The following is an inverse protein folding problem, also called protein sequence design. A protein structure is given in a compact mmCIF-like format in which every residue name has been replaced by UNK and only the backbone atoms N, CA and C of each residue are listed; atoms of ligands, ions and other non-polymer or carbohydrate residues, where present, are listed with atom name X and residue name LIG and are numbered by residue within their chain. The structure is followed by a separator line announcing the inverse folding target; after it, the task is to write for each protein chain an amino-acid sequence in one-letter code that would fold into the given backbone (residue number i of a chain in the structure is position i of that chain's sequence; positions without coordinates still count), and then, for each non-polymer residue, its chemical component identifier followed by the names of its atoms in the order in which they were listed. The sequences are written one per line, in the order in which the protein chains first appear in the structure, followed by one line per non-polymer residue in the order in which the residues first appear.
data_IF_966836974396
#
_entry.id   IF_966836974396
#
_cell.length_a   1.000
_cell.length_b   1.000
_cell.length_c   1.000
_cell.angle_alpha   90.00
_cell.angle_beta   90.00
_cell.angle_gamma   90.00
#
_symmetry.space_group_name_H-M   'P 1'
#
loop_
_entity.id
_entity.type
_entity.pdbx_description
1 polymer ?
#
# COMPACT_ATOMS: atom_id res chain seq x y z
N UNK A 1 12.42 -16.66 46.97
CA UNK A 1 11.15 -17.48 46.56
C UNK A 1 11.48 -18.10 45.48
N UNK A 2 11.55 -17.47 44.39
CA UNK A 2 11.70 -17.58 42.82
C UNK A 2 12.67 -18.50 42.53
N UNK A 3 14.04 -18.20 42.92
CA UNK A 3 14.62 -18.91 42.76
C UNK A 3 14.79 -20.52 43.53
N UNK A 4 14.22 -20.82 44.15
CA UNK A 4 14.35 -22.00 45.25
C UNK A 4 13.40 -22.67 44.39
N UNK A 5 12.41 -22.11 44.13
CA UNK A 5 11.15 -22.93 43.12
C UNK A 5 11.98 -23.70 42.12
N UNK A 6 13.27 -22.48 41.41
CA UNK A 6 13.14 -23.59 40.35
C UNK A 6 14.74 -24.64 40.29
N UNK A 7 15.27 -24.53 41.66
CA UNK A 7 15.71 -25.51 41.68
C UNK A 7 15.27 -26.64 42.17
N UNK A 8 14.14 -26.74 42.58
CA UNK A 8 13.38 -28.27 42.79
C UNK A 8 12.98 -28.56 41.51
N UNK A 9 12.41 -27.94 40.75
CA UNK A 9 11.86 -28.29 39.89
C UNK A 9 12.68 -28.95 38.55
N UNK A 10 13.93 -28.18 38.45
CA UNK A 10 15.04 -29.32 37.66
C UNK A 10 15.69 -30.14 38.61
N UNK A 11 15.73 -30.24 40.09
CA UNK A 11 16.09 -31.71 40.68
C UNK A 11 14.54 -33.01 40.13
N UNK A 12 13.82 -32.27 40.26
CA UNK A 12 12.33 -33.53 40.06
C UNK A 12 12.31 -33.83 38.78
N UNK A 13 12.47 -33.07 37.66
CA UNK A 13 12.82 -33.23 36.42
C UNK A 13 14.08 -34.34 36.11
N UNK A 14 14.79 -33.75 37.11
CA UNK A 14 15.88 -35.07 36.30
C UNK A 14 15.86 -36.42 36.77
N UNK A 15 15.22 -36.10 38.59
CA UNK A 15 14.56 -38.04 39.11
C UNK A 15 13.90 -38.43 38.30
N UNK A 16 12.86 -37.78 37.73
CA UNK A 16 12.15 -38.74 36.00
C UNK A 16 12.27 -38.84 35.27
N UNK A 17 13.43 -38.15 34.66
CA UNK A 17 13.78 -38.32 33.17
C UNK A 17 14.90 -39.46 33.33
N UNK A 18 15.50 -39.26 34.65
CA UNK A 18 16.94 -40.77 34.56
C UNK A 18 15.68 -42.40 34.61
N UNK A 19 14.87 -41.88 35.40
CA UNK A 19 13.94 -43.27 35.49
C UNK A 19 12.91 -44.15 33.81
N UNK A 20 12.81 -43.11 33.36
CA UNK A 20 12.24 -43.16 32.15
C UNK A 20 13.37 -43.51 31.08
N UNK A 21 14.67 -43.19 31.09
CA UNK A 21 15.50 -44.00 30.01
C UNK A 21 16.38 -44.94 30.21
N UNK A 22 15.88 -45.69 31.58
CA UNK A 22 16.57 -47.02 32.05
C UNK A 22 15.57 -48.41 31.70
N UNK A 23 14.62 -47.88 30.63
CA UNK A 23 13.70 -49.02 30.02
C UNK A 23 13.41 -48.50 28.50
N UNK A 24 13.41 -47.68 28.24
CA UNK A 24 13.15 -47.32 26.61
C UNK A 24 14.81 -48.02 25.96
N UNK A 25 14.09 -48.48 24.73
CA UNK A 25 15.09 -48.95 23.58
C UNK A 25 16.04 -47.62 23.51
N UNK A 26 17.28 -48.04 22.91
CA UNK A 26 18.32 -47.07 21.96
C UNK A 26 17.72 -46.17 21.12
N UNK A 27 16.87 -46.74 20.29
CA UNK A 27 15.82 -46.49 19.36
C UNK A 27 15.43 -44.84 19.81
N UNK A 28 14.43 -45.04 21.19
CA UNK A 28 13.45 -44.11 21.79
C UNK A 28 14.96 -43.23 22.60
N UNK A 29 15.58 -43.73 22.83
CA UNK A 29 16.89 -42.48 23.56
C UNK A 29 17.35 -41.47 22.64
N UNK A 30 17.86 -42.29 21.48
CA UNK A 30 18.08 -40.99 20.51
C UNK A 30 17.48 -40.19 19.66
N UNK A 31 16.31 -40.60 19.32
CA UNK A 31 14.65 -40.05 19.37
C UNK A 31 14.84 -38.75 20.22
N UNK A 32 14.16 -38.96 21.26
CA UNK A 32 13.96 -38.15 22.23
C UNK A 32 15.82 -37.19 22.71
N UNK A 33 16.83 -37.32 22.06
CA UNK A 33 18.20 -36.94 22.27
C UNK A 33 17.98 -35.77 20.86
N UNK A 34 17.59 -36.03 20.25
CA UNK A 34 17.30 -35.99 18.87
C UNK A 34 16.61 -34.43 19.33
N UNK A 35 15.30 -34.72 19.54
CA UNK A 35 13.96 -33.83 20.03
C UNK A 35 14.24 -32.59 20.87
N UNK A 36 15.35 -33.06 21.76
CA UNK A 36 15.77 -32.31 22.86
C UNK A 36 17.05 -31.17 22.14
N UNK A 37 17.66 -31.63 21.27
CA UNK A 37 18.33 -31.25 20.54
C UNK A 37 18.18 -29.84 19.63
N UNK A 38 16.50 -30.13 18.81
CA UNK A 38 15.87 -29.39 18.43
C UNK A 38 15.37 -28.78 19.14
N UNK A 39 14.37 -28.99 19.93
CA UNK A 39 14.03 -27.86 21.40
C UNK A 39 14.96 -26.45 21.65
N UNK A 40 16.24 -27.27 21.68
CA UNK A 40 17.36 -26.27 22.09
C UNK A 40 17.74 -25.39 21.03
N UNK A 41 17.68 -25.86 19.96
CA UNK A 41 18.10 -25.22 18.45
C UNK A 41 16.51 -23.81 18.53
N UNK A 42 15.70 -24.41 18.10
CA UNK A 42 14.20 -23.49 18.30
C UNK A 42 14.37 -22.20 19.73
N UNK A 43 14.51 -22.46 20.60
CA UNK A 43 14.82 -21.79 22.06
C UNK A 43 15.81 -20.60 21.38
N UNK A 44 17.03 -20.92 21.43
CA UNK A 44 17.52 -20.24 20.67
C UNK A 44 17.51 -19.26 19.17
N UNK A 45 16.70 -20.02 18.42
CA UNK A 45 16.57 -19.00 17.18
C UNK A 45 15.26 -18.52 17.74
N UNK A 46 14.32 -18.42 18.36
CA UNK A 46 13.21 -17.68 18.94
C UNK A 46 14.45 -16.24 19.78
N UNK A 47 15.17 -16.47 20.43
CA UNK A 47 16.17 -15.96 21.86
C UNK A 47 16.79 -14.80 20.41
N UNK A 48 17.31 -15.05 19.60
CA UNK A 48 17.72 -14.12 18.79
C UNK A 48 16.61 -13.42 17.84
N UNK A 49 15.68 -13.70 17.34
CA UNK A 49 14.16 -13.28 16.87
C UNK A 49 14.01 -12.07 17.73
N UNK A 50 14.14 -12.19 19.49
CA UNK A 50 13.56 -11.50 20.39
C UNK A 50 14.47 -10.45 20.48
N UNK A 51 16.11 -10.33 20.16
CA UNK A 51 16.93 -9.30 20.23
C UNK A 51 16.94 -8.59 19.43
N UNK A 52 16.95 -9.06 18.23
CA UNK A 52 16.33 -8.27 16.62
C UNK A 52 15.09 -7.43 16.79
N UNK A 53 14.05 -8.10 17.36
CA UNK A 53 13.01 -7.13 17.70
C UNK A 53 13.09 -6.04 18.14
N UNK A 54 13.60 -6.62 19.45
CA UNK A 54 13.79 -5.08 20.60
C UNK A 54 14.97 -4.03 20.06
N UNK A 55 16.02 -4.47 19.23
CA UNK A 55 16.51 -3.77 18.19
C UNK A 55 16.15 -2.59 17.01
N UNK A 56 14.98 -3.70 16.59
CA UNK A 56 14.34 -2.70 16.13
C UNK A 56 13.29 -1.29 17.06
N UNK A 57 13.05 -2.11 17.61
CA UNK A 57 12.10 -1.20 18.88
C UNK A 57 12.78 0.09 19.32
N UNK A 58 14.29 -0.46 19.70
CA UNK A 58 14.90 1.04 20.31
C UNK A 58 15.09 1.68 18.80
N UNK A 59 15.58 1.20 17.51
CA UNK A 59 15.81 1.90 16.50
C UNK A 59 14.51 3.21 16.36
N UNK A 60 13.26 2.74 16.31
CA UNK A 60 11.94 3.64 15.95
C UNK A 60 11.60 4.14 17.18
N UNK A 61 12.14 4.13 18.26
CA UNK A 61 11.79 5.13 19.52
C UNK A 61 13.42 6.52 19.48
N UNK A 62 14.21 6.38 18.96
CA UNK A 62 15.36 7.29 18.44
C UNK A 62 15.28 8.03 17.20
N UNK A 63 14.31 7.50 16.64
CA UNK A 63 14.09 8.16 14.64
C UNK A 63 12.94 8.99 15.45
N UNK A 64 11.37 8.71 16.62
CA UNK A 64 10.55 9.25 16.86
C UNK A 64 11.25 10.37 17.65
N UNK A 65 11.83 10.38 18.85
CA UNK A 65 12.78 11.30 19.50
C UNK A 65 13.39 12.04 18.26
N UNK A 66 13.89 11.92 17.42
CA UNK A 66 14.68 13.28 16.22
C UNK A 66 13.78 14.17 15.78
N UNK A 67 12.57 13.07 15.16
CA UNK A 67 11.07 14.02 14.55
C UNK A 67 10.83 14.57 15.57
N UNK A 68 10.77 14.38 16.74
CA UNK A 68 9.86 15.39 17.78
C UNK A 68 10.93 16.58 18.15
N UNK A 69 12.12 16.94 18.40
CA UNK A 69 13.46 17.25 18.42
C UNK A 69 13.46 18.51 16.89
N UNK A 70 13.49 17.86 15.74
CA UNK A 70 13.17 18.69 14.39
C UNK A 70 11.51 19.39 14.69
N UNK A 71 10.74 18.70 15.08
CA UNK A 71 9.55 19.58 15.03
C UNK A 71 9.61 21.05 15.96
N UNK A 72 10.19 20.47 16.99
CA UNK A 72 10.37 21.71 18.10
C UNK A 72 11.37 22.75 17.79
N UNK A 73 12.75 22.22 16.79
CA UNK A 73 13.62 23.15 16.23
C UNK A 73 12.50 24.24 15.18
N UNK A 74 11.71 23.76 14.23
CA UNK A 74 10.91 24.34 13.66
C UNK A 74 9.97 25.27 14.29
N UNK A 75 9.33 24.84 15.03
CA UNK A 75 8.58 25.79 15.71
C UNK A 75 8.98 27.00 16.73
N UNK A 76 10.53 26.54 17.03
CA UNK A 76 10.99 28.03 17.44
C UNK A 76 11.13 28.83 16.69
N UNK A 77 11.69 28.15 15.32
CA UNK A 77 12.69 28.95 14.27
C UNK A 77 10.91 30.00 13.82
N UNK A 78 9.89 29.07 13.58
CA UNK A 78 8.58 30.26 13.62
C UNK A 78 8.64 31.40 14.55
N UNK A 79 8.84 31.32 15.97
CA UNK A 79 8.26 31.93 16.65
C UNK A 79 9.18 33.42 16.59
N UNK A 80 10.61 32.78 16.46
CA UNK A 80 11.82 34.06 15.88
C UNK A 80 11.52 35.03 14.81
N UNK A 81 11.33 34.31 13.90
CA UNK A 81 10.77 34.86 12.60
C UNK A 81 9.58 35.91 13.04
N UNK A 82 9.07 35.41 13.82
CA UNK A 82 7.55 36.46 14.14
C UNK A 82 7.52 37.78 15.20
N UNK A 83 9.01 37.62 15.65
CA UNK A 83 9.50 38.38 16.90
C UNK A 83 10.31 39.59 16.26
N UNK A 84 10.58 39.78 14.51
CA UNK A 84 10.87 40.43 13.99
C UNK A 84 9.99 41.59 13.85
N UNK A 85 10.26 42.90 14.48
CA UNK A 85 9.26 44.04 14.21
C UNK A 85 8.77 44.18 12.85
N UNK A 86 7.70 44.49 12.27
CA UNK A 86 7.46 44.80 11.10
C UNK A 86 8.14 46.21 10.95
N UNK A 87 8.86 46.52 10.11
CA UNK A 87 9.45 47.47 9.24
C UNK A 87 8.46 48.77 9.07
N UNK A 88 8.63 49.45 9.73
CA UNK A 88 7.98 50.94 9.58
C UNK A 88 7.25 51.63 8.84
N UNK A 89 5.71 50.97 8.55
CA UNK A 89 4.84 51.28 7.75
C UNK A 89 4.33 52.61 7.53
N UNK A 90 4.74 53.47 6.42
CA UNK A 90 3.72 54.72 6.06
C UNK A 90 2.28 54.69 5.68
N UNK A 91 1.16 54.82 6.60
CA UNK A 91 -0.27 54.41 6.58
C UNK A 91 -0.62 55.40 5.46
N UNK A 92 -1.12 55.30 4.26
CA UNK A 92 -2.03 55.74 3.50
C UNK A 92 -3.79 55.57 4.23
N UNK A 93 -4.52 57.01 4.33
CA UNK A 93 -5.95 56.68 5.18
C UNK A 93 -6.83 55.93 4.44
N UNK A 94 -7.52 55.22 5.58
CA UNK A 94 -8.73 54.36 4.97
C UNK A 94 -10.06 54.81 5.76
N UNK A 95 -10.72 54.58 4.59
CA UNK A 95 -12.45 55.09 5.07
C UNK A 95 -13.10 53.66 5.74
N UNK A 96 -13.75 53.91 6.72
CA UNK A 96 -14.63 53.11 7.97
C UNK A 96 -15.56 52.46 7.34
N UNK A 97 -15.75 51.06 7.32
CA UNK A 97 -17.16 50.37 7.10
C UNK A 97 -17.63 49.68 8.65
N UNK A 98 -18.43 49.88 8.87
CA UNK A 98 -19.00 48.82 10.22
C UNK A 98 -19.20 47.65 10.11
N UNK A 99 -19.03 46.52 10.83
CA UNK A 99 -19.85 45.52 10.94
C UNK A 99 -20.22 44.39 11.93
N UNK A 100 -21.32 44.76 12.39
CA UNK A 100 -21.99 43.86 13.41
C UNK A 100 -21.86 42.66 13.59
N UNK A 101 -21.01 42.53 15.11
CA UNK A 101 -21.07 41.24 15.47
C UNK A 101 -22.39 39.90 16.06
N UNK A 102 -21.94 38.76 16.11
CA UNK A 102 -22.96 38.14 16.17
C UNK A 102 -22.74 37.05 17.26
N UNK A 103 -22.93 36.41 18.11
CA UNK A 103 -22.62 35.36 19.42
C UNK A 103 -22.51 33.84 18.82
N UNK A 104 -21.48 33.16 18.99
CA UNK A 104 -21.77 31.73 18.59
C UNK A 104 -22.10 30.72 20.07
N UNK A 105 -23.37 29.91 19.94
CA UNK A 105 -23.59 28.90 20.86
C UNK A 105 -22.38 27.68 20.93
N UNK A 106 -22.51 27.04 22.45
CA UNK A 106 -21.77 26.51 22.65
C UNK A 106 -21.66 24.79 22.20
N UNK A 107 -20.44 23.79 21.99
CA UNK A 107 -21.13 22.47 21.39
C UNK A 107 -21.10 21.66 22.88
N UNK A 108 -22.21 20.07 22.63
CA UNK A 108 -21.73 19.38 23.93
C UNK A 108 -20.76 18.15 23.26
N UNK A 109 -20.82 17.60 24.62
CA UNK A 109 -19.63 16.62 24.44
C UNK A 109 -19.20 15.49 24.01
N UNK A 110 -17.86 14.83 23.60
CA UNK A 110 -17.30 13.87 23.92
C UNK A 110 -17.95 12.66 24.47
N UNK A 111 -18.04 11.26 23.42
CA UNK A 111 -17.82 9.82 24.35
C UNK A 111 -16.55 9.08 23.37
N UNK A 112 -16.21 8.90 24.11
CA UNK A 112 -15.27 7.20 23.60
C UNK A 112 -16.07 6.41 24.39
N UNK A 113 -15.74 4.99 25.12
CA UNK A 113 -14.97 4.00 24.20
C UNK A 113 -15.04 2.86 23.48
N UNK A 114 -14.32 2.28 22.70
CA UNK A 114 -13.74 0.74 22.89
C UNK A 114 -12.97 -0.08 22.30
N UNK A 115 -12.03 -0.58 22.47
CA UNK A 115 -10.89 -1.30 22.23
C UNK A 115 -11.41 -2.97 21.96
N UNK A 116 -10.80 -3.48 20.82
CA UNK A 116 -10.46 -4.81 20.39
C UNK A 116 -9.27 -4.73 19.55
N UNK A 117 -7.93 -5.01 20.31
CA UNK A 117 -6.53 -5.53 19.68
C UNK A 117 -6.83 -7.15 19.58
N UNK A 118 -6.77 -7.87 18.65
CA UNK A 118 -6.25 -9.02 18.16
C UNK A 118 -4.85 -9.18 17.03
N UNK A 119 -3.93 -9.65 18.12
CA UNK A 119 -2.59 -9.80 17.47
C UNK A 119 -2.20 -11.09 16.77
N UNK A 120 -1.73 -11.29 15.61
CA UNK A 120 -1.19 -12.98 14.62
C UNK A 120 0.18 -12.25 14.88
N UNK A 121 1.00 -13.63 15.21
CA UNK A 121 2.07 -13.59 14.84
C UNK A 121 2.63 -14.85 13.84
N UNK A 122 4.11 -14.13 13.22
CA UNK A 122 4.67 -15.12 12.25
C UNK A 122 4.40 -15.41 10.87
N UNK A 123 5.29 -16.08 10.28
CA UNK A 123 6.78 -15.85 9.53
C UNK A 123 6.94 -16.64 8.20
N UNK A 124 7.35 -15.97 7.31
CA UNK A 124 7.60 -16.46 5.79
C UNK A 124 9.32 -17.31 5.95
N UNK A 125 9.39 -18.24 5.96
CA UNK A 125 10.64 -19.17 5.50
C UNK A 125 10.70 -20.95 5.32
N UNK A 126 10.89 -21.19 3.89
CA UNK A 126 11.03 -22.15 3.26
C UNK A 126 10.05 -23.04 2.80
N UNK A 127 10.05 -22.65 1.26
CA UNK A 127 8.85 -23.40 0.07
C UNK A 127 10.36 -23.82 -1.28
N UNK A 128 10.37 -25.36 -1.57
CA UNK A 128 10.58 -25.68 -2.75
C UNK A 128 9.80 -26.09 -3.39
N UNK A 129 9.74 -25.64 -5.18
CA UNK A 129 8.93 -26.42 -5.56
C UNK A 129 9.54 -27.86 -6.27
N UNK A 130 9.11 -29.06 -6.27
CA UNK A 130 9.46 -29.76 -6.81
C UNK A 130 8.66 -30.43 -8.52
N UNK A 131 9.30 -30.40 -9.33
CA UNK A 131 8.81 -31.00 -10.72
C UNK A 131 7.41 -30.41 -11.15
N UNK A 132 7.29 -29.80 -11.93
CA UNK A 132 6.47 -29.72 -13.43
C UNK A 132 6.35 -31.41 -14.09
N UNK A 133 5.60 -32.17 -13.34
CA UNK A 133 4.56 -32.92 -14.34
C UNK A 133 2.70 -32.27 -14.48
N UNK A 134 2.22 -32.87 -14.88
CA UNK A 134 0.71 -32.06 -15.87
C UNK A 134 -0.33 -32.40 -14.44
N UNK A 135 0.08 -32.70 -12.72
CA UNK A 135 -0.34 -31.95 -12.00
C UNK A 135 0.71 -31.77 -10.93
N UNK A 136 -0.06 -30.88 -10.56
CA UNK A 136 1.44 -29.21 -9.67
C UNK A 136 0.93 -29.47 -8.05
N UNK A 137 2.01 -30.66 -7.65
CA UNK A 137 2.08 -30.78 -5.92
C UNK A 137 2.55 -30.06 -4.95
N UNK A 138 1.87 -29.63 -4.04
CA UNK A 138 2.52 -28.64 -3.53
C UNK A 138 2.58 -29.45 -1.71
N UNK A 139 3.59 -29.70 -1.42
CA UNK A 139 4.09 -29.78 -0.26
C UNK A 139 4.54 -28.56 0.96
N UNK A 140 3.38 -28.60 1.72
CA UNK A 140 3.21 -28.09 3.00
C UNK A 140 3.51 -28.92 4.15
N UNK A 141 4.67 -28.31 4.99
CA UNK A 141 4.67 -28.98 6.20
C UNK A 141 3.69 -28.63 7.47
N UNK A 142 2.90 -27.33 7.12
CA UNK A 142 1.62 -27.28 8.68
C UNK A 142 0.51 -27.24 8.05
N UNK A 143 -0.56 -27.71 8.53
CA UNK A 143 -1.86 -27.53 8.34
C UNK A 143 -2.70 -26.17 7.75
N UNK A 144 -2.03 -24.96 8.29
CA UNK A 144 -2.57 -23.85 8.64
C UNK A 144 -2.18 -23.00 6.82
N UNK A 145 -1.86 -23.67 5.89
CA UNK A 145 -1.43 -23.13 4.54
C UNK A 145 -2.71 -21.94 3.83
N UNK A 146 -3.15 -21.04 4.30
CA UNK A 146 -4.03 -20.02 3.99
C UNK A 146 -3.19 -19.12 2.50
N UNK A 147 -2.06 -19.26 2.64
CA UNK A 147 -1.28 -18.51 1.30
C UNK A 147 -1.31 -19.54 -0.37
N UNK A 148 -0.95 -21.06 0.36
CA UNK A 148 -1.25 -22.13 -1.04
C UNK A 148 -1.74 -22.15 -1.61
N UNK A 149 -2.99 -21.84 -1.36
CA UNK A 149 -4.47 -21.59 -1.65
C UNK A 149 -4.49 -20.31 -2.98
N UNK A 150 -4.35 -19.42 -2.73
CA UNK A 150 -3.94 -18.65 -3.35
C UNK A 150 -2.69 -18.37 -5.00
N UNK A 151 -1.79 -19.32 -4.75
CA UNK A 151 -1.09 -19.85 -5.47
C UNK A 151 -1.45 -20.39 -6.32
N UNK A 152 -2.61 -21.77 -5.61
CA UNK A 152 -2.98 -23.12 -6.34
C UNK A 152 -4.36 -22.10 -7.61
N UNK A 153 -4.89 -20.96 -6.62
CA UNK A 153 -6.16 -20.05 -7.66
C UNK A 153 -5.75 -19.55 -8.96
N UNK A 154 -4.29 -19.65 -9.25
CA UNK A 154 -3.98 -19.34 -10.45
C UNK A 154 -3.75 -20.61 -11.46
N UNK A 155 -3.79 -21.86 -10.89
CA UNK A 155 -3.57 -23.26 -11.80
C UNK A 155 -4.70 -23.29 -11.92
N UNK A 156 -5.56 -24.00 -13.30
CA UNK A 156 -6.74 -24.05 -13.21
C UNK A 156 -7.38 -25.47 -13.30
N UNK A 157 -6.28 -26.29 -12.60
CA UNK A 157 -5.89 -27.40 -12.61
C UNK A 157 -5.21 -28.02 -11.13
N UNK A 158 -5.78 -27.98 -9.92
CA UNK A 158 -5.51 -28.50 -8.82
C UNK A 158 -6.36 -29.45 -8.44
N UNK A 159 -6.05 -30.90 -8.28
CA UNK A 159 -6.92 -31.72 -7.80
C UNK A 159 -6.77 -32.15 -6.56
N UNK A 160 -5.18 -32.01 -5.79
CA UNK A 160 -5.15 -32.50 -4.71
C UNK A 160 -4.06 -31.66 -3.93
N UNK A 161 -3.90 -31.13 -2.10
CA UNK A 161 -3.40 -30.76 -1.72
C UNK A 161 -2.63 -32.08 -0.73
N UNK A 162 -1.50 -32.07 -0.86
CA UNK A 162 -1.07 -33.15 0.28
C UNK A 162 0.02 -32.42 1.63
N UNK A 163 -0.86 -32.97 2.37
CA UNK A 163 0.55 -32.93 4.01
C UNK A 163 1.20 -33.87 4.69
N UNK A 164 2.52 -33.39 4.55
CA UNK A 164 3.63 -34.55 5.02
C UNK A 164 3.44 -35.57 5.07
N UNK A 165 4.06 -35.94 3.88
CA UNK A 165 5.26 -37.42 4.02
C UNK A 165 4.85 -38.74 4.31
N UNK A 166 3.48 -38.59 4.63
CA UNK A 166 2.95 -40.71 5.06
C UNK A 166 2.67 -40.89 3.48
N UNK A 167 2.98 -42.11 2.91
CA UNK A 167 2.47 -43.36 2.23
C UNK A 167 0.83 -43.07 2.23
N UNK A 168 -0.01 -42.78 1.12
CA UNK A 168 -1.10 -42.70 1.22
C UNK A 168 -1.75 -44.05 1.40
N UNK A 169 -1.80 -44.75 2.39
CA UNK A 169 -2.36 -46.06 2.39
C UNK A 169 -3.84 -46.65 1.38
N UNK A 170 -3.77 -47.39 0.29
CA UNK A 170 -5.26 -47.19 -0.54
C UNK A 170 -6.00 -47.84 0.56
N UNK A 171 -7.22 -46.46 0.61
CA UNK A 171 -8.41 -46.77 1.37
C UNK A 171 -8.47 -45.82 2.42
N UNK A 172 -7.73 -44.60 2.62
CA UNK A 172 -8.10 -43.44 3.22
C UNK A 172 -8.17 -42.50 2.50
N UNK A 173 -9.50 -42.13 1.91
CA UNK A 173 -10.13 -40.61 1.37
C UNK A 173 -10.09 -39.82 2.92
N UNK A 174 -9.66 -39.25 3.48
CA UNK A 174 -9.67 -37.52 3.75
C UNK A 174 -10.26 -36.73 2.22
N UNK A 175 -11.16 -37.04 1.88
CA UNK A 175 -11.81 -36.12 1.28
C UNK A 175 -11.86 -35.12 1.42
N UNK A 176 -10.91 -33.69 1.43
CA UNK A 176 -11.48 -32.49 1.14
C UNK A 176 -12.70 -32.32 0.42
N UNK A 177 -14.01 -33.04 0.51
CA UNK A 177 -15.26 -33.13 -0.24
C UNK A 177 -14.87 -32.24 -0.91
N UNK A 178 -15.67 -31.93 -2.28
CA UNK A 178 -16.13 -30.99 -3.17
C UNK A 178 -16.97 -29.92 -2.52
N UNK A 179 -17.71 -30.46 -1.44
CA UNK A 179 -18.32 -29.76 -0.87
C UNK A 179 -17.26 -28.85 0.19
N UNK A 180 -16.43 -28.63 0.40
CA UNK A 180 -15.12 -27.54 0.94
C UNK A 180 -14.81 -26.41 0.36
N UNK A 181 -14.45 -27.47 -0.76
CA UNK A 181 -13.59 -26.17 -1.96
C UNK A 181 -14.95 -25.25 -2.67
N UNK A 182 -16.17 -25.72 -2.52
CA UNK A 182 -17.11 -25.05 -2.62
C UNK A 182 -17.79 -24.25 -1.97
N UNK A 183 -17.73 -24.44 -0.58
CA UNK A 183 -17.52 -23.25 0.89
C UNK A 183 -16.74 -22.24 0.48
N UNK A 184 -15.30 -22.98 0.07
CA UNK A 184 -14.55 -21.51 -0.15
C UNK A 184 -14.87 -20.58 -0.82
N UNK A 185 -14.87 -21.39 -2.12
CA UNK A 185 -15.51 -21.07 -2.92
C UNK A 185 -16.69 -19.79 -3.11
N UNK A 186 -17.52 -20.02 -2.54
CA UNK A 186 -18.88 -19.76 -2.10
C UNK A 186 -18.81 -18.22 -1.25
N UNK A 187 -17.58 -18.82 -0.28
CA UNK A 187 -17.22 -17.57 0.65
C UNK A 187 -16.22 -16.11 0.48
N UNK A 188 -15.54 -17.11 -1.33
CA UNK A 188 -14.86 -16.12 -1.73
C UNK A 188 -15.53 -14.90 -2.77
N UNK A 189 -16.65 -15.63 -3.31
CA UNK A 189 -17.66 -15.04 -4.16
C UNK A 189 -18.91 -13.77 -3.13
N UNK A 190 -18.79 -14.49 -2.01
CA UNK A 190 -19.58 -13.71 -1.01
C UNK A 190 -19.20 -12.69 -0.70
N UNK A 191 -17.29 -12.83 -0.05
CA UNK A 191 -17.03 -12.01 0.25
C UNK A 191 -16.35 -10.42 -1.07
N UNK A 192 -16.44 -11.41 -2.19
CA UNK A 192 -16.80 -10.38 -3.50
C UNK A 192 -17.94 -9.70 -3.23
N UNK A 193 -19.37 -9.71 -3.40
CA UNK A 193 -20.51 -9.66 -3.48
C UNK A 193 -20.72 -8.89 -2.43
N UNK A 194 -20.14 -9.09 -1.13
CA UNK A 194 -20.54 -7.87 -0.08
C UNK A 194 -19.48 -6.79 -0.05
N UNK A 195 -18.35 -7.02 -0.88
CA UNK A 195 -17.56 -5.70 -1.31
C UNK A 195 -18.01 -5.03 -1.82
N UNK A 196 -18.96 -5.57 -2.87
CA UNK A 196 -19.64 -4.76 -3.97
C UNK A 196 -20.85 -4.11 -3.66
N UNK A 197 -21.53 -4.61 -2.34
CA UNK A 197 -22.81 -4.51 -1.96
C UNK A 197 -22.32 -3.28 -1.17
N UNK A 198 -21.10 -3.32 -0.33
CA UNK A 198 -20.66 -2.35 0.57
C UNK A 198 -20.07 -0.94 -0.04
N UNK A 199 -19.72 -1.21 -1.43
CA UNK A 199 -19.62 -0.21 -2.36
C UNK A 199 -20.23 0.44 -2.63
N UNK A 200 -21.66 -0.28 -3.00
CA UNK A 200 -22.86 0.01 -3.09
C UNK A 200 -23.86 0.59 -2.06
N UNK A 201 -23.61 0.38 -0.86
CA UNK A 201 -24.04 0.97 0.34
C UNK A 201 -23.14 2.27 0.50
N UNK A 202 -21.78 2.29 0.22
CA UNK A 202 -21.43 4.07 0.56
C UNK A 202 -21.55 4.19 -0.58
N UNK A 203 -22.08 4.11 -2.11
CA UNK A 203 -22.98 4.54 -2.89
C UNK A 203 -24.29 5.04 -2.68
N UNK A 204 -24.75 4.51 -1.39
CA UNK A 204 -25.98 5.11 -0.90
C UNK A 204 -26.30 6.39 -0.02
N UNK A 205 -24.75 6.65 0.41
CA UNK A 205 -24.85 8.08 0.91
C UNK A 205 -24.69 9.03 -0.84
N UNK A 206 -24.54 8.54 -1.87
CA UNK A 206 -24.47 9.54 -3.01
C UNK A 206 -25.83 8.87 -3.51
N UNK A 207 -26.61 7.98 -2.61
CA UNK A 207 -27.92 7.48 -3.37
C UNK A 207 -29.19 8.66 -4.18
N UNK A 208 -28.86 9.73 -3.41
CA UNK A 208 -29.72 10.85 -4.05
C UNK A 208 -29.29 11.58 -5.27
N UNK A 209 -28.16 11.49 -5.83
CA UNK A 209 -27.35 12.13 -7.05
C UNK A 209 -26.72 11.55 -8.11
N UNK A 210 -26.42 10.01 -7.77
CA UNK A 210 -25.82 9.00 -8.97
C UNK A 210 -27.32 8.92 -10.02
N UNK A 211 -27.88 9.78 -10.36
CA UNK A 211 -28.97 9.28 -11.86
C UNK A 211 -27.60 9.12 -12.63
N UNK A 212 -27.07 8.25 -13.17
CA UNK A 212 -26.39 7.71 -14.55
C UNK A 212 -26.46 8.76 -15.47
N UNK A 213 -26.36 10.07 -15.16
CA UNK A 213 -26.26 11.27 -16.14
C UNK A 213 -24.92 11.05 -16.34
N UNK A 214 -24.57 10.58 -17.60
CA UNK A 214 -23.22 10.78 -17.93
C UNK A 214 -22.80 11.79 -18.53
N UNK A 215 -22.68 12.75 -17.45
CA UNK A 215 -22.12 14.77 -17.66
C UNK A 215 -20.81 14.73 -17.70
N UNK A 216 -19.87 15.37 -18.80
CA UNK A 216 -18.64 15.31 -19.29
C UNK A 216 -18.03 16.57 -17.85
N UNK A 217 -16.85 15.33 -17.59
CA UNK A 217 -16.56 15.57 -16.45
C UNK A 217 -14.81 16.11 -16.96
N UNK A 218 -14.15 16.93 -15.62
CA UNK A 218 -12.83 17.25 -15.91
C UNK A 218 -12.03 16.13 -14.95
N UNK A 219 -11.03 15.52 -15.30
CA UNK A 219 -10.19 14.34 -14.90
C UNK A 219 -8.86 14.91 -14.74
N UNK A 220 -8.58 14.80 -13.29
CA UNK A 220 -7.55 14.79 -12.25
C UNK A 220 -6.65 13.63 -12.01
N UNK A 221 -5.64 13.59 -12.91
CA UNK A 221 -4.89 11.56 -12.40
C UNK A 221 -3.79 12.61 -11.65
N UNK A 222 -3.61 11.94 -10.49
CA UNK A 222 -2.64 12.09 -9.72
C UNK A 222 -1.73 10.89 -9.43
N UNK A 223 -0.12 10.50 -8.98
CA UNK A 223 0.32 9.69 -8.76
C UNK A 223 1.82 9.90 -8.74
N UNK A 224 2.41 9.09 -7.39
CA UNK A 224 4.03 9.28 -6.99
C UNK A 224 4.73 8.90 -8.37
N UNK A 225 4.08 8.97 -9.77
CA UNK A 225 5.07 8.07 -10.56
C UNK A 225 4.71 6.76 -10.57
N UNK A 226 5.56 5.97 -12.18
CA UNK A 226 5.59 4.65 -12.02
C UNK A 226 4.07 3.45 -11.60
N UNK A 227 3.28 4.44 -11.05
CA UNK A 227 1.98 3.71 -10.83
C UNK A 227 1.15 3.42 -12.18
N UNK A 228 1.21 3.40 -13.29
CA UNK A 228 0.03 3.85 -14.31
C UNK A 228 -0.58 4.93 -14.57
N UNK A 229 -0.05 6.28 -14.07
CA UNK A 229 -0.91 7.26 -14.02
C UNK A 229 -0.95 7.89 -15.89
N UNK A 230 0.09 7.57 -16.57
CA UNK A 230 -0.05 7.58 -18.09
C UNK A 230 -0.67 7.12 -18.67
N UNK A 231 -0.86 5.64 -18.72
CA UNK A 231 -1.90 4.29 -18.91
C UNK A 231 -3.68 5.50 -18.67
N UNK A 232 -3.66 5.72 -17.59
CA UNK A 232 -5.21 6.39 -17.11
C UNK A 232 -5.32 7.71 -17.92
N UNK A 233 -4.58 8.31 -17.56
CA UNK A 233 -4.89 10.02 -17.90
C UNK A 233 -5.15 9.88 -19.78
N UNK A 234 -3.94 8.74 -20.70
CA UNK A 234 -3.59 8.46 -21.68
C UNK A 234 -5.19 8.13 -22.65
N UNK A 235 -5.72 7.26 -21.65
CA UNK A 235 -7.17 6.37 -22.29
C UNK A 235 -8.34 7.33 -21.79
N UNK A 236 -8.24 8.23 -20.77
CA UNK A 236 -9.56 9.27 -20.38
C UNK A 236 -8.96 9.89 -21.45
N UNK A 237 -7.95 10.83 -21.90
CA UNK A 237 -8.17 11.62 -22.91
C UNK A 237 -8.70 11.48 -24.27
N UNK A 238 -8.84 10.48 -24.23
CA UNK A 238 -9.38 9.38 -25.87
C UNK A 238 -10.64 9.15 -25.88
N UNK A 239 -11.46 9.11 -24.48
CA UNK A 239 -12.82 9.15 -24.29
C UNK A 239 -13.60 10.82 -25.15
N UNK A 240 -14.61 10.28 -25.75
CA UNK A 240 -15.49 11.16 -26.70
C UNK A 240 -16.14 12.39 -25.04
N UNK A 241 -15.84 13.51 -26.01
CA UNK A 241 -15.85 15.06 -24.85
C UNK A 241 -17.41 14.78 -23.91
N UNK A 242 -18.35 14.23 -24.31
CA UNK A 242 -19.22 13.79 -23.48
C UNK A 242 -19.38 12.96 -22.24
N UNK A 243 -18.53 12.30 -22.66
CA UNK A 243 -17.66 11.65 -20.79
C UNK A 243 -16.28 12.30 -20.34
N UNK A 244 -15.38 13.04 -20.89
CA UNK A 244 -14.30 13.44 -20.57
C UNK A 244 -13.93 15.29 -21.12
N UNK A 245 -13.93 15.94 -20.42
CA UNK A 245 -14.01 17.37 -20.98
C UNK A 245 -12.46 17.65 -20.74
N UNK A 246 -12.15 17.46 -19.82
CA UNK A 246 -10.41 17.87 -19.70
C UNK A 246 -9.95 16.81 -19.18
N UNK A 247 -8.84 16.31 -19.32
CA UNK A 247 -7.53 15.86 -18.48
C UNK A 247 -6.60 16.20 -18.05
N UNK A 248 -5.97 16.07 -17.06
CA UNK A 248 -4.82 16.83 -16.42
C UNK A 248 -3.70 15.28 -15.62
N UNK A 249 -2.68 15.32 -15.82
CA UNK A 249 -2.28 14.21 -15.07
C UNK A 249 -0.82 15.37 -14.54
N UNK A 250 -1.13 15.45 -13.08
CA UNK A 250 0.05 15.47 -11.87
C UNK A 250 0.76 14.92 -11.33
N UNK A 251 1.56 15.12 -10.64
CA UNK A 251 2.64 14.70 -9.21
C UNK A 251 2.94 15.27 -8.74
N UNK A 252 1.85 16.09 -7.53
CA UNK A 252 1.96 16.77 -6.93
C UNK A 252 1.50 15.99 -5.61
N UNK A 253 2.35 16.36 -4.52
CA UNK A 253 2.40 15.51 -3.21
C UNK A 253 1.07 16.08 -2.66
N UNK A 254 0.42 17.42 -2.53
CA UNK A 254 -0.05 17.94 -1.88
C UNK A 254 -1.73 18.50 -2.34
N UNK A 255 -2.49 17.46 -1.86
CA UNK A 255 -4.11 17.96 -2.28
C UNK A 255 -4.10 19.30 -1.85
N UNK A 256 -4.92 20.08 -2.69
CA UNK A 256 -5.32 21.32 -1.91
C UNK A 256 -6.51 21.44 -1.23
N UNK A 257 -6.66 22.04 -0.60
CA UNK A 257 -7.75 22.08 0.57
C UNK A 257 -8.82 22.51 -0.05
N UNK A 258 -8.89 23.69 -1.46
CA UNK A 258 -10.06 23.47 -2.15
C UNK A 258 -9.83 23.37 -3.34
N UNK A 259 -10.26 22.30 -3.74
CA UNK A 259 -10.04 22.65 -5.37
C UNK A 259 -10.44 23.50 -5.96
N UNK A 260 -9.63 24.02 -6.87
CA UNK A 260 -9.53 25.67 -7.90
C UNK A 260 -10.00 25.27 -9.14
N UNK A 261 -10.72 25.73 -9.70
CA UNK A 261 -10.57 25.63 -11.53
C UNK A 261 -8.94 25.57 -12.34
N UNK A 262 -9.21 24.47 -13.07
CA UNK A 262 -7.84 24.44 -14.32
C UNK A 262 -7.99 25.33 -15.79
N UNK A 263 -6.67 26.21 -16.01
CA UNK A 263 -7.19 26.60 -17.38
C UNK A 263 -7.42 25.13 -18.33
N UNK A 264 -7.85 25.42 -18.93
CA UNK A 264 -7.76 24.56 -20.47
C UNK A 264 -6.11 23.69 -20.53
N UNK A 265 -6.43 22.11 -20.31
CA UNK A 265 -4.77 21.64 -20.65
C UNK A 265 -3.85 22.19 -21.79
N UNK A 266 -2.91 22.20 -21.21
CA UNK A 266 -1.92 22.86 -22.52
C UNK A 266 -1.77 22.21 -23.62
N UNK A 267 -1.80 22.11 -24.54
CA UNK A 267 -1.72 21.46 -26.27
C UNK A 267 -0.73 20.07 -25.69
N UNK A 268 -0.83 18.74 -26.65
CA UNK A 268 -0.12 17.94 -26.02
C UNK A 268 1.34 18.32 -26.20
N UNK A 269 2.22 17.57 -25.05
CA UNK A 269 3.96 17.85 -25.26
C UNK A 269 4.49 16.68 -25.57
N UNK A 270 5.57 16.73 -26.65
CA UNK A 270 5.77 16.02 -26.88
C UNK A 270 6.53 15.15 -25.43
N UNK A 271 6.48 15.64 -24.33
CA UNK A 271 6.88 14.72 -23.16
C UNK A 271 6.00 13.70 -22.72
N UNK A 272 5.11 14.02 -22.77
CA UNK A 272 3.67 13.75 -22.67
C UNK A 272 2.99 12.41 -23.06
N UNK A 273 3.44 11.17 -23.09
CA UNK A 273 2.80 10.44 -23.99
C UNK A 273 2.32 9.33 -22.95
N UNK A 274 1.62 8.52 -23.66
CA UNK A 274 0.76 7.53 -22.95
C UNK A 274 1.71 6.10 -23.26
N UNK A 275 1.10 4.77 -22.55
CA UNK A 275 2.05 3.37 -23.05
C UNK A 275 2.15 3.45 -24.66
N UNK A 276 1.18 3.32 -25.29
CA UNK A 276 1.30 3.56 -27.20
C UNK A 276 1.77 4.69 -27.33
N UNK A 277 2.50 5.35 -26.77
CA UNK A 277 3.34 6.64 -27.19
C UNK A 277 2.84 8.22 -27.70
N UNK A 278 1.37 8.03 -27.24
CA UNK A 278 0.50 9.02 -28.11
C UNK A 278 0.76 9.68 -27.15
N UNK A 279 0.21 11.17 -27.15
CA UNK A 279 0.53 12.74 -26.73
C UNK A 279 -0.87 12.98 -26.27
N UNK A 280 -0.53 13.29 -25.23
CA UNK A 280 -1.76 14.09 -24.02
C UNK A 280 -1.56 15.25 -23.40
N UNK A 281 -2.28 15.85 -22.80
CA UNK A 281 -1.63 17.32 -22.04
C UNK A 281 -1.86 16.31 -21.11
N UNK A 282 0.08 16.90 -20.65
CA UNK A 282 0.65 16.82 -19.42
C UNK A 282 1.76 17.42 -18.74
N UNK A 283 1.79 16.73 -17.47
CA UNK A 283 2.20 18.40 -16.49
C UNK A 283 1.64 19.50 -15.85
N UNK A 284 1.65 19.37 -14.66
CA UNK A 284 0.68 20.68 -13.67
C UNK A 284 0.77 20.56 -12.64
N UNK A 285 0.34 20.79 -11.55
CA UNK A 285 0.13 21.26 -10.19
C UNK A 285 -1.05 21.77 -10.06
N UNK A 286 -1.81 21.47 -8.83
CA UNK A 286 -2.54 22.15 -7.99
C UNK A 286 -2.68 23.69 -7.90
N UNK A 287 -3.35 25.15 -9.07
CA UNK A 287 -3.21 26.06 -8.53
C UNK A 287 -3.82 26.82 -7.35
N UNK A 288 -3.24 27.41 -6.84
CA UNK A 288 -3.83 28.35 -5.70
C UNK A 288 -4.68 29.88 -6.03
N UNK A 289 -4.42 30.76 -7.12
CA UNK A 289 -4.93 31.46 -7.38
C UNK A 289 -6.23 31.68 -8.57
N UNK A 290 -6.82 30.57 -9.39
CA UNK A 290 -7.96 30.57 -9.63
C UNK A 290 -9.67 30.65 -8.73
N UNK A 291 -10.34 30.64 -9.24
CA UNK A 291 -11.80 30.51 -8.29
C UNK A 291 -11.94 29.07 -8.07
N UNK A 292 -12.45 29.11 -6.94
CA UNK A 292 -12.92 27.58 -6.18
C UNK A 292 -13.89 26.42 -7.03
N UNK A 293 -14.03 25.66 -7.27
CA UNK A 293 -15.15 24.95 -8.25
C UNK A 293 -16.21 25.34 -8.02
N UNK A 294 -17.22 25.39 -8.76
CA UNK A 294 -18.74 26.16 -8.10
C UNK A 294 -19.01 24.46 -8.18
N UNK A 295 -19.11 23.76 -9.00
CA UNK A 295 -19.46 22.32 -8.54
C UNK A 295 -18.54 21.08 -8.57
N UNK A 296 -18.03 20.36 -7.63
CA UNK A 296 -17.71 19.26 -7.71
C UNK A 296 -17.56 17.92 -8.07
N UNK A 297 -19.19 17.88 -8.68
CA UNK A 297 -19.09 16.91 -9.88
C UNK A 297 -18.85 17.20 -10.93
N UNK A 298 -18.30 18.52 -11.38
CA UNK A 298 -17.65 18.89 -12.70
C UNK A 298 -15.92 18.63 -12.83
N UNK A 299 -15.82 17.54 -11.46
CA UNK A 299 -14.33 17.41 -11.37
C UNK A 299 -14.26 15.69 -10.60
N UNK A 300 -13.11 15.29 -11.07
CA UNK A 300 -12.77 14.13 -10.65
C UNK A 300 -11.07 13.91 -10.49
N UNK A 301 -11.03 13.77 -8.98
CA UNK A 301 -9.61 13.85 -8.86
C UNK A 301 -9.26 12.32 -8.45
N UNK A 302 -8.33 11.64 -9.47
CA UNK A 302 -8.03 10.59 -9.07
C UNK A 302 -6.96 9.84 -8.74
N UNK A 303 -6.71 8.58 -7.66
CA UNK A 303 -4.77 9.01 -7.16
C UNK A 303 -5.03 7.16 -7.57
N UNK A 304 -4.01 7.23 -8.41
CA UNK A 304 -3.76 6.08 -8.87
C UNK A 304 -2.30 5.29 -7.91
N UNK A 305 -2.34 4.30 -7.56
CA UNK A 305 -0.97 3.98 -6.48
C UNK A 305 -0.74 2.46 -6.68
N UNK A 306 0.44 2.05 -6.55
CA UNK A 306 1.22 0.77 -7.12
C UNK A 306 2.20 0.65 -5.95
N UNK A 307 3.00 -0.67 -6.29
CA UNK A 307 3.75 -1.20 -5.31
C UNK A 307 4.81 -0.06 -5.25
N UNK A 308 5.36 0.42 -4.16
CA UNK A 308 6.61 1.94 -3.99
C UNK A 308 7.19 0.86 -4.76
N UNK A 309 7.97 -0.06 -4.61
CA UNK A 309 8.86 -0.86 -5.19
C UNK A 309 8.65 -1.07 -6.62
N UNK A 310 8.25 -1.46 -6.96
CA UNK A 310 7.71 -1.49 -8.34
C UNK A 310 7.37 -0.16 -9.05
N UNK A 311 7.31 0.61 -8.66
CA UNK A 311 7.45 2.03 -9.05
C UNK A 311 8.39 2.80 -8.88
N UNK A 312 9.43 2.44 -7.92
CA UNK A 312 10.89 2.89 -7.74
C UNK A 312 11.79 2.74 -9.23
N UNK A 313 11.65 0.92 -8.78
CA UNK A 313 12.22 0.96 -9.98
C UNK A 313 12.09 1.08 -11.82
N UNK A 314 10.79 1.37 -11.77
CA UNK A 314 10.39 2.22 -13.15
C UNK A 314 10.60 3.55 -12.91
N UNK A 315 10.73 3.98 -12.17
CA UNK A 315 10.84 5.74 -12.06
C UNK A 315 11.65 6.29 -10.87
N UNK A 316 12.77 5.59 -10.83
CA UNK A 316 14.09 6.71 -9.77
C UNK A 316 14.82 7.31 -10.62
N UNK A 317 14.93 8.32 -9.93
CA UNK A 317 16.07 9.66 -10.83
C UNK A 317 15.93 11.15 -10.23
N UNK A 318 16.82 12.23 -10.14
CA UNK A 318 16.86 12.93 -9.49
C UNK A 318 15.57 13.77 -10.05
N UNK A 319 15.55 14.13 -11.64
CA UNK A 319 13.94 14.58 -12.07
C UNK A 319 12.45 14.10 -11.66
N UNK A 320 12.79 12.97 -11.03
CA UNK A 320 11.77 12.54 -11.08
C UNK A 320 11.19 12.75 -9.47
N UNK A 321 12.33 12.79 -8.77
CA UNK A 321 12.60 13.50 -7.57
C UNK A 321 11.88 14.65 -7.25
N UNK A 322 12.49 15.68 -8.11
CA UNK A 322 12.12 17.12 -7.90
C UNK A 322 10.74 17.30 -8.69
N UNK A 323 10.24 16.75 -9.16
CA UNK A 323 8.53 16.48 -10.13
C UNK A 323 7.70 16.15 -8.70
N UNK A 324 7.86 14.87 -7.57
CA UNK A 324 7.54 14.75 -6.22
C UNK A 324 7.43 15.97 -5.49
N UNK A 325 8.56 17.07 -5.33
CA UNK A 325 8.94 17.60 -4.63
C UNK A 325 9.56 16.87 -3.39
N UNK A 326 10.53 16.33 -3.36
CA UNK A 326 11.61 15.56 -2.86
C UNK A 326 12.30 16.13 -2.16
N UNK A 327 13.39 15.53 -1.15
CA UNK A 327 14.51 16.00 -0.84
C UNK A 327 15.63 15.17 -1.95
N UNK A 328 15.49 15.76 -3.00
CA UNK A 328 16.67 15.31 -3.98
C UNK A 328 18.22 15.90 -3.60
N UNK A 329 18.49 17.15 -2.85
CA UNK A 329 19.71 17.15 -2.48
C UNK A 329 20.21 17.79 -4.05
N UNK A 330 21.33 18.07 -4.54
CA UNK A 330 21.71 18.37 -6.34
C UNK A 330 22.04 16.85 -6.70
N UNK A 331 22.42 17.26 -7.93
CA UNK A 331 22.05 16.73 -8.71
C UNK A 331 22.95 15.34 -9.04
N UNK A 332 24.25 15.90 -8.86
CA UNK A 332 25.44 15.28 -8.95
C UNK A 332 25.69 14.33 -7.99
N UNK A 333 24.93 14.74 -6.65
CA UNK A 333 24.92 13.77 -5.64
C UNK A 333 23.58 13.15 -5.38
N UNK A 334 22.91 12.81 -6.10
CA UNK A 334 21.90 12.21 -6.44
C UNK A 334 22.21 10.60 -5.96
N UNK A 335 21.08 9.86 -5.45
CA UNK A 335 22.13 8.30 -5.12
C UNK A 335 21.64 7.51 -6.29
N UNK A 336 22.47 6.61 -6.70
CA UNK A 336 22.04 5.48 -7.08
C UNK A 336 20.92 4.56 -6.59
N UNK A 337 19.85 3.82 -7.12
CA UNK A 337 18.91 3.13 -6.27
C UNK A 337 19.55 2.25 -5.62
N UNK A 338 20.25 2.04 -6.06
CA UNK A 338 21.01 0.63 -4.89
C UNK A 338 21.82 1.57 -3.65
N UNK A 339 22.39 2.23 -3.77
CA UNK A 339 22.90 3.34 -2.42
C UNK A 339 21.51 4.05 -2.01
N UNK A 340 20.30 4.37 -2.59
CA UNK A 340 19.34 5.17 -2.02
C UNK A 340 18.68 4.05 -1.11
N UNK A 341 18.55 2.42 -1.68
CA UNK A 341 17.65 1.34 -1.10
C UNK A 341 18.53 1.19 0.41
N UNK A 342 19.82 1.35 0.29
CA UNK A 342 20.75 1.07 1.70
C UNK A 342 20.70 1.65 2.77
N UNK A 343 20.56 3.16 2.20
CA UNK A 343 20.42 4.22 3.72
C UNK A 343 18.78 4.30 3.89
N UNK A 344 18.01 3.59 3.22
CA UNK A 344 16.79 3.44 4.10
C UNK A 344 16.04 4.61 4.51
N UNK A 345 16.40 6.14 3.92
CA UNK A 345 15.53 7.42 3.97
C UNK A 345 15.05 7.61 2.60
N UNK A 346 13.22 7.68 2.76
CA UNK A 346 12.61 8.76 1.76
C UNK A 346 12.74 9.69 1.41
N UNK A 347 13.80 10.30 0.42
CA UNK A 347 13.75 10.98 0.10
C UNK A 347 12.78 11.53 -0.86
N UNK A 348 12.05 10.51 -1.64
CA UNK A 348 10.76 10.64 -2.77
C UNK A 348 9.53 11.09 -1.86
N UNK A 349 9.67 10.67 -0.66
CA UNK A 349 8.52 11.19 0.09
C UNK A 349 7.63 10.45 -0.39
N UNK A 350 7.21 9.30 -0.59
CA UNK A 350 6.30 8.18 -1.28
C UNK A 350 5.36 7.86 0.15
N UNK A 351 5.53 7.81 1.47
CA UNK A 351 4.85 7.48 2.44
C UNK A 351 3.56 8.46 2.85
N UNK A 352 4.36 9.83 2.59
CA UNK A 352 3.58 10.84 3.00
C UNK A 352 2.63 11.58 1.34
N UNK A 353 2.85 11.17 0.37
CA UNK A 353 2.50 11.33 -0.95
C UNK A 353 1.41 10.22 -0.83
N UNK A 354 1.47 9.02 -0.44
CA UNK A 354 0.59 7.94 -0.20
C UNK A 354 -0.78 8.47 0.97
N UNK A 355 -0.32 8.92 2.04
CA UNK A 355 -1.38 9.14 2.72
C UNK A 355 -1.51 10.80 3.08
N UNK A 356 -1.34 11.66 1.86
CA UNK A 356 -2.32 12.70 1.92
C UNK A 356 -3.06 12.73 1.07
N UNK A 357 -3.46 11.79 -0.26
CA UNK A 357 -4.25 11.00 -0.88
C UNK A 357 -4.85 9.82 -0.59
N UNK A 358 -5.16 9.30 0.26
CA UNK A 358 -5.62 8.09 1.09
C UNK A 358 -6.30 8.19 2.50
N UNK A 359 -5.79 9.29 3.16
CA UNK A 359 -7.00 9.78 4.37
C UNK A 359 -7.79 10.68 4.09
N UNK A 360 -8.71 10.97 5.01
CA UNK A 360 -10.08 11.87 4.93
C UNK A 360 -9.67 13.31 4.37
N UNK A 361 -10.33 13.63 3.14
CA UNK A 361 -10.13 14.90 2.30
C UNK A 361 -11.37 15.92 2.54
N UNK A 362 -11.11 17.05 1.78
CA UNK A 362 -12.26 18.26 2.07
C UNK A 362 -12.91 17.77 0.65
N UNK A 363 -12.82 17.19 -0.34
CA UNK A 363 -13.50 16.79 -1.54
C UNK A 363 -12.84 15.32 -1.59
N UNK A 364 -13.91 15.11 -2.69
CA UNK A 364 -13.90 13.27 -2.79
C UNK A 364 -12.59 13.13 -3.93
N UNK A 365 -11.66 12.27 -3.25
CA UNK A 365 -10.24 11.56 -3.80
C UNK A 365 -10.91 9.95 -4.42
N UNK A 366 -10.55 9.58 -5.79
CA UNK A 366 -10.61 8.50 -5.93
C UNK A 366 -9.56 7.43 -5.90
N UNK A 367 -9.12 6.76 -5.49
CA UNK A 367 -8.29 6.63 -4.79
C UNK A 367 -8.01 4.77 -5.19
N UNK A 368 -7.36 4.55 -6.40
CA UNK A 368 -7.58 3.52 -7.48
C UNK A 368 -6.45 2.70 -7.48
N UNK A 369 -6.61 1.67 -6.84
CA UNK A 369 -5.58 0.30 -6.52
C UNK A 369 -5.01 -0.42 -7.95
N UNK A 370 -3.85 0.12 -8.35
CA UNK A 370 -3.32 -0.53 -9.82
C UNK A 370 -3.29 -1.82 -9.59
N UNK A 371 -2.89 -2.56 -9.45
CA UNK A 371 -2.90 -4.16 -8.19
C UNK A 371 -4.05 -4.81 -8.76
N UNK A 372 -5.04 -3.68 -8.72
CA UNK A 372 -6.52 -5.07 -8.27
C UNK A 372 -7.52 -3.72 -9.52
N UNK A 373 -6.97 -2.84 -10.27
CA UNK A 373 -8.15 -2.38 -11.27
C UNK A 373 -8.67 -3.06 -12.20
N UNK A 374 -7.39 -3.97 -12.73
CA UNK A 374 -8.24 -5.10 -13.81
C UNK A 374 -9.10 -5.98 -13.96
N UNK A 375 -9.19 -6.87 -12.61
CA UNK A 375 -10.29 -7.71 -12.00
C UNK A 375 -11.73 -6.73 -11.49
N UNK A 376 -11.67 -5.18 -11.48
CA UNK A 376 -12.67 -4.70 -10.76
C UNK A 376 -13.05 -3.69 -11.70
N UNK A 377 -13.11 -3.57 -13.36
CA UNK A 377 -13.29 -2.78 -14.09
C UNK A 377 -14.44 -1.91 -14.06
N UNK A 378 -15.59 -2.54 -13.38
CA UNK A 378 -17.08 -2.24 -13.70
C UNK A 378 -16.99 -1.04 -12.53
N UNK A 379 -16.39 -1.62 -11.36
CA UNK A 379 -16.78 -0.67 -10.22
C UNK A 379 -15.52 0.68 -10.25
N UNK A 380 -14.82 0.39 -11.28
CA UNK A 380 -13.61 1.50 -11.79
C UNK A 380 -14.35 2.54 -12.44
N UNK A 381 -15.42 1.73 -13.51
CA UNK A 381 -16.09 2.64 -14.54
C UNK A 381 -17.31 3.38 -13.74
N UNK A 382 -17.56 2.93 -12.66
CA UNK A 382 -18.56 3.18 -11.53
C UNK A 382 -17.88 4.34 -10.89
N UNK A 383 -17.03 4.58 -10.10
CA UNK A 383 -16.01 5.37 -9.33
C UNK A 383 -15.59 6.70 -10.39
N UNK A 384 -15.53 6.32 -11.30
CA UNK A 384 -15.11 7.54 -12.85
C UNK A 384 -16.28 8.29 -13.58
N UNK A 385 -17.51 7.43 -12.51
CA UNK A 385 -18.87 8.42 -13.23
C UNK A 385 -19.02 7.96 -15.00
N UNK A 386 -18.70 6.70 -15.12
CA UNK A 386 -18.70 6.19 -16.45
C UNK A 386 -19.48 4.91 -16.42
N UNK A 387 -19.85 4.84 -17.85
CA UNK A 387 -20.80 3.80 -17.76
C UNK A 387 -20.03 2.57 -18.20
N UNK A 388 -20.78 1.53 -17.63
CA UNK A 388 -20.45 0.07 -17.53
C UNK A 388 -19.66 0.02 -19.01
N UNK A 389 -20.44 0.07 -20.05
CA UNK A 389 -20.05 -0.26 -21.24
C UNK A 389 -18.45 0.27 -22.18
N UNK A 390 -18.37 1.10 -21.30
CA UNK A 390 -16.58 1.51 -21.14
C UNK A 390 -15.49 0.72 -20.74
N UNK A 391 -16.15 -0.04 -19.77
CA UNK A 391 -14.87 -1.32 -18.99
C UNK A 391 -14.37 -2.09 -20.33
N UNK A 392 -14.72 -2.29 -21.60
CA UNK A 392 -14.49 -3.04 -22.67
C UNK A 392 -13.19 -2.41 -23.47
N UNK A 393 -13.15 -0.91 -23.42
CA UNK A 393 -12.35 -0.30 -23.92
C UNK A 393 -11.52 0.37 -23.09
N UNK A 394 -11.56 -0.33 -21.85
CA UNK A 394 -9.90 -0.26 -20.98
C UNK A 394 -9.07 -0.92 -21.34
N UNK A 395 -7.84 0.38 -21.02
CA UNK A 395 -6.54 -0.55 -21.38
C UNK A 395 -6.25 -2.40 -20.85
N UNK A 396 -5.31 -2.84 -21.56
CA UNK A 396 -5.10 -3.91 -20.78
C UNK A 396 -3.93 -3.78 -20.02
N UNK A 397 -4.09 -4.88 -19.29
CA UNK A 397 -2.49 -4.68 -18.01
C UNK A 397 -1.47 -4.84 -18.92
N UNK A 398 -0.75 -3.73 -19.65
CA UNK A 398 0.72 -3.98 -19.63
C UNK A 398 1.40 -3.34 -18.57
N UNK A 399 1.90 -4.42 -18.15
CA UNK A 399 3.23 -4.23 -17.62
C UNK A 399 3.95 -3.40 -18.77
N UNK A 400 4.23 -2.22 -18.61
CA UNK A 400 5.16 -1.26 -19.51
C UNK A 400 6.32 -2.17 -18.85
N UNK A 401 7.34 -2.67 -19.82
CA UNK A 401 8.42 -3.22 -19.82
C UNK A 401 9.32 -2.66 -19.35
N UNK A 402 9.41 -2.21 -17.89
CA UNK A 402 9.85 -1.57 -17.08
C UNK A 402 9.80 -1.78 -16.24
N UNK A 403 10.27 -2.93 -15.85
CA UNK A 403 10.47 -3.53 -14.79
C UNK A 403 11.92 -4.02 -14.55
N UNK A 404 12.57 -4.97 -13.48
CA UNK A 404 14.37 -4.77 -13.36
C UNK A 404 14.85 -5.05 -14.29
N UNK A 405 14.20 -5.81 -15.67
CA UNK A 405 15.11 -6.66 -16.41
C UNK A 405 14.88 -5.42 -17.90
N UNK A 406 14.32 -4.43 -17.07
CA UNK A 406 13.83 -3.44 -19.10
C UNK A 406 13.30 -1.96 -18.63
N UNK A 407 13.62 -1.93 -16.81
CA UNK A 407 13.53 -0.28 -16.55
C UNK A 407 15.37 0.12 -16.78
N UNK A 408 16.34 -0.74 -16.89
CA UNK A 408 17.86 -0.54 -16.45
C UNK A 408 18.31 0.68 -17.28
N UNK A 409 19.27 1.40 -16.53
CA UNK A 409 19.83 2.12 -17.21
C UNK A 409 20.64 2.64 -16.01
N UNK A 410 21.98 2.82 -15.58
CA UNK A 410 23.08 2.49 -16.05
C UNK A 410 23.51 1.06 -16.77
N UNK A 411 23.71 0.74 -18.10
CA UNK A 411 24.64 -0.81 -17.90
C UNK A 411 23.84 -2.39 -17.77
N UNK A 412 22.16 -2.07 -18.34
CA UNK A 412 21.10 -3.13 -18.37
C UNK A 412 21.31 -4.31 -17.40
N UNK A 413 21.17 -4.11 -16.23
CA UNK A 413 21.04 -5.27 -15.55
C UNK A 413 20.07 -4.86 -14.44
N UNK A 414 18.96 -6.10 -13.86
CA UNK A 414 18.03 -6.27 -13.18
C UNK A 414 18.58 -5.55 -11.80
N UNK A 415 18.04 -4.68 -11.14
CA UNK A 415 18.58 -4.04 -9.80
C UNK A 415 18.38 -5.36 -9.06
N UNK A 416 19.42 -5.65 -8.05
CA UNK A 416 19.87 -6.72 -7.36
C UNK A 416 18.43 -6.80 -6.48
N UNK A 417 18.87 -8.38 -6.00
CA UNK A 417 17.58 -8.74 -4.63
C UNK A 417 18.02 -7.97 -3.29
N UNK A 418 19.33 -7.37 -3.10
CA UNK A 418 19.41 -6.35 -1.88
C UNK A 418 18.58 -5.42 -2.13
N UNK A 419 18.85 -5.02 -3.64
CA UNK A 419 17.98 -3.60 -3.71
C UNK A 419 16.89 -3.41 -3.40
N UNK A 420 16.05 -4.47 -3.71
CA UNK A 420 14.38 -4.98 -3.68
C UNK A 420 14.29 -5.15 -2.50
N UNK A 421 15.01 -5.66 -1.41
CA UNK A 421 15.54 -5.85 0.09
C UNK A 421 15.34 -4.63 1.03
N UNK A 422 16.08 -4.02 0.18
CA UNK A 422 16.25 -2.37 0.82
C UNK A 422 15.18 -1.62 0.60
N UNK A 423 14.28 -1.05 -0.49
CA UNK A 423 13.21 -0.61 -1.12
C UNK A 423 11.93 -1.15 -0.39
N UNK A 424 11.86 -2.72 0.12
CA UNK A 424 11.00 -3.25 0.55
C UNK A 424 10.44 -2.46 2.23
N UNK A 425 12.41 -2.95 3.07
CA UNK A 425 12.21 -2.15 4.16
C UNK A 425 12.07 -0.81 4.42
N UNK A 426 12.26 0.37 3.28
CA UNK A 426 11.61 1.64 3.45
C UNK A 426 10.22 1.75 3.35
N UNK A 427 9.44 0.76 2.50
CA UNK A 427 8.31 1.22 2.08
C UNK A 427 7.34 -0.30 2.42
N UNK A 428 8.11 -1.06 3.47
CA UNK A 428 6.68 -2.06 3.51
C UNK A 428 5.74 -1.49 4.49
N UNK A 429 5.33 -0.73 5.17
CA UNK A 429 4.34 -0.20 5.79
C UNK A 429 3.23 0.35 4.49
N UNK A 430 3.91 1.36 3.50
CA UNK A 430 2.87 1.14 2.65
C UNK A 430 2.42 0.51 1.28
N UNK A 431 3.46 -0.28 1.52
CA UNK A 431 2.75 -1.73 0.69
C UNK A 431 1.81 -2.97 1.13
N UNK A 432 1.92 -2.68 2.42
CA UNK A 432 0.74 -3.43 3.73
C UNK A 432 -0.43 -2.98 3.34
N UNK A 433 -0.54 -1.39 3.54
CA UNK A 433 -1.66 -1.00 3.43
C UNK A 433 -2.45 -0.96 1.95
N UNK A 434 -1.59 -0.70 0.74
CA UNK A 434 -2.21 -0.96 -0.55
C UNK A 434 -2.53 -2.51 -0.58
N UNK A 435 -1.94 -3.38 -0.34
CA UNK A 435 -2.33 -4.61 -0.50
C UNK A 435 -3.79 -4.72 0.55
N UNK A 436 -3.83 -4.17 1.11
CA UNK A 436 -5.12 -4.26 2.10
C UNK A 436 -6.79 -3.18 1.37
N UNK A 437 -6.03 -2.41 0.53
CA UNK A 437 -7.12 -1.27 0.30
C UNK A 437 -7.82 -2.26 -0.97
N UNK A 438 -9.19 -2.00 -1.07
CA UNK A 438 -9.78 -2.21 -2.38
C UNK A 438 -8.92 -1.94 -3.62
N UNK A 439 -9.72 -1.94 -5.12
CA UNK A 439 -9.72 -1.56 -6.38
C UNK A 439 -10.06 -0.25 -6.46
N UNK A 440 -10.91 0.30 -5.57
CA UNK A 440 -11.11 1.47 -5.56
C UNK A 440 -11.79 2.00 -4.21
N UNK A 441 -10.95 3.22 -3.60
CA UNK A 441 -11.23 3.63 -2.25
C UNK A 441 -12.30 5.11 -2.22
N UNK A 442 -12.77 5.37 -1.75
CA UNK A 442 -12.40 7.48 -1.71
C UNK A 442 -11.93 7.67 -0.49
N UNK A 443 -11.27 8.87 -0.29
CA UNK A 443 -10.61 9.54 0.37
C UNK A 443 -11.13 10.78 0.81
#
# INVERSE_FOLDING_TARGET
MARTLELTLASVLALMGGVYVLRSSRAEQARHEAELAAAVARRASLSAALLEARAALETERRWQGDERANLTRALQQRRRRRRIPPSPYQPKPFVPVATTATPVAPSPPVATPLTQLKDFPCALRDFKVAKVTKTCELLCKEATCARALKHCERLVECDAVVVDGQEIKPGHNRDLSKATVRLLRDDATRAAQDTSRRLLETSKWWGSALKTQTKPRTYIVVSYGGCGSKMLAGWLAQLPRKYAKHVYHFHDKRPPDILRELPPPPRPSTRERDFRARRFPGGGRFRTETKPVADLDDYRVLYIFKDPVEAMVSRFGYGHCKHLDGDCGVEQSFPKLDVYAQQGVDRMGLLAFFEAYTSPQKYPIVALNYHKLWQNREAVMSALGLPASLASSFPERTETVRNDLTAAGENNQAHSEATRRGLDRMYGRILERIRALPAVSVA
#
